data_IF_621345292209
#
_entry.id   IF_621345292209
#
_cell.length_a   1.000
_cell.length_b   1.000
_cell.length_c   1.000
_cell.angle_alpha   90.00
_cell.angle_beta   90.00
_cell.angle_gamma   90.00
#
_symmetry.space_group_name_H-M   'P 1'
#
loop_
_entity.id
_entity.type
_entity.pdbx_description
1 polymer ?
#
# COMPACT_ATOMS: atom_id res chain seq x y z
N UNK A 1 0.80 -2.95 17.48
CA UNK A 1 -0.15 -2.42 16.26
C UNK A 1 0.95 -1.01 15.85
N UNK A 2 2.18 -1.29 15.06
CA UNK A 2 2.63 0.13 14.36
C UNK A 2 1.81 0.42 12.87
N UNK A 3 1.77 2.15 12.95
CA UNK A 3 0.89 2.61 12.07
C UNK A 3 1.83 2.64 10.73
N UNK A 4 1.37 1.33 9.94
CA UNK A 4 2.04 0.79 8.88
C UNK A 4 1.35 2.24 7.52
N UNK A 5 0.45 3.27 7.85
CA UNK A 5 -0.27 4.35 6.86
C UNK A 5 0.70 5.37 7.32
N UNK A 6 0.89 5.50 5.19
CA UNK A 6 1.64 6.87 4.90
C UNK A 6 1.37 7.98 5.25
N UNK A 7 2.16 8.73 6.08
CA UNK A 7 1.29 10.01 6.49
C UNK A 7 0.57 10.55 5.27
N UNK A 8 -0.40 11.56 5.21
CA UNK A 8 -0.88 12.41 4.23
C UNK A 8 -1.73 11.54 2.94
N UNK A 9 -1.85 10.25 3.42
CA UNK A 9 -2.81 9.51 2.51
C UNK A 9 -4.37 9.97 2.21
N UNK A 10 -4.98 10.09 3.06
CA UNK A 10 -6.33 10.91 3.08
C UNK A 10 -6.18 12.27 2.46
N UNK A 11 -4.91 13.16 3.21
CA UNK A 11 -5.03 14.61 2.25
C UNK A 11 -5.00 14.20 1.06
N UNK A 12 -3.79 13.20 0.46
CA UNK A 12 -3.78 13.08 -1.11
C UNK A 12 -4.86 12.86 -1.86
N UNK A 13 -5.46 11.84 -0.94
CA UNK A 13 -7.00 11.47 -2.44
C UNK A 13 -7.75 12.23 -1.37
N UNK A 14 -7.86 13.37 -1.28
CA UNK A 14 -8.91 14.79 -1.09
C UNK A 14 -8.49 15.18 -2.23
N UNK A 15 -7.20 15.57 -2.34
CA UNK A 15 -6.69 16.56 -3.78
C UNK A 15 -7.23 15.63 -5.19
N UNK A 16 -6.77 14.46 -5.05
CA UNK A 16 -6.76 13.64 -5.79
C UNK A 16 -7.32 12.03 -6.06
N UNK A 17 -8.92 12.60 -5.92
CA UNK A 17 -9.97 11.31 -5.55
C UNK A 17 -10.32 10.18 -6.69
N UNK A 18 -9.54 10.57 -7.96
CA UNK A 18 -9.15 9.41 -8.74
C UNK A 18 -8.11 8.59 -8.26
N UNK A 19 -7.25 8.71 -7.44
CA UNK A 19 -6.38 7.68 -6.76
C UNK A 19 -7.06 6.98 -6.06
N UNK A 20 -8.15 7.09 -5.59
CA UNK A 20 -8.79 5.72 -4.84
C UNK A 20 -8.66 4.55 -5.66
N UNK A 21 -9.15 4.76 -6.75
CA UNK A 21 -9.28 3.27 -8.00
C UNK A 21 -8.32 2.58 -8.10
N UNK A 22 -7.01 3.23 -8.52
CA UNK A 22 -5.68 2.35 -8.15
C UNK A 22 -5.64 1.60 -7.47
N UNK A 23 -5.89 2.09 -6.07
CA UNK A 23 -5.84 1.45 -4.64
C UNK A 23 -6.68 0.70 -4.19
N UNK A 24 -8.04 0.68 -4.53
CA UNK A 24 -9.11 -0.24 -4.74
C UNK A 24 -9.15 -1.53 -5.42
N UNK A 25 -8.68 -1.08 -6.68
CA UNK A 25 -8.30 -2.44 -7.29
C UNK A 25 -7.01 -3.31 -7.16
N UNK A 26 -6.26 -2.57 -6.52
CA UNK A 26 -4.84 -3.46 -5.62
C UNK A 26 -5.49 -3.93 -4.73
N UNK A 27 -6.05 -3.51 -3.74
CA UNK A 27 -6.62 -3.94 -2.57
C UNK A 27 -7.47 -5.19 -2.91
N UNK A 28 -8.59 -5.36 -4.23
CA UNK A 28 -9.53 -6.49 -4.47
C UNK A 28 -8.55 -7.38 -5.15
N UNK A 29 -7.36 -7.18 -5.39
CA UNK A 29 -6.79 -8.41 -6.48
C UNK A 29 -6.54 -9.49 -5.17
N UNK A 30 -6.00 -8.68 -4.09
CA UNK A 30 -5.68 -9.41 -2.37
C UNK A 30 -6.38 -10.09 -1.89
N UNK A 31 -8.27 -9.91 -2.16
CA UNK A 31 -9.65 -10.03 -1.49
C UNK A 31 -9.60 -11.59 -1.29
N UNK A 32 -8.94 -12.41 -2.23
CA UNK A 32 -8.61 -14.32 -1.87
C UNK A 32 -8.27 -14.55 -1.07
N UNK A 33 -7.43 -13.48 -0.10
CA UNK A 33 -6.55 -14.01 0.80
C UNK A 33 -7.78 -13.27 2.42
N UNK A 34 -8.97 -12.74 2.09
CA UNK A 34 -9.94 -12.19 3.47
C UNK A 34 -9.73 -11.85 4.33
N UNK A 35 -8.90 -10.33 4.01
CA UNK A 35 -8.04 -9.75 4.66
C UNK A 35 -8.82 -8.95 5.38
N UNK A 36 -9.96 -9.07 4.16
CA UNK A 36 -11.33 -7.74 5.25
C UNK A 36 -12.08 -8.30 6.07
N UNK A 37 -11.72 -9.53 6.13
CA UNK A 37 -12.78 -10.68 7.28
C UNK A 37 -12.56 -10.89 8.38
N UNK A 38 -10.83 -10.40 8.47
CA UNK A 38 -10.01 -10.86 10.15
C UNK A 38 -9.14 -9.23 10.66
N UNK A 39 -9.22 -8.92 11.50
CA UNK A 39 -8.34 -7.74 11.83
C UNK A 39 -6.85 -7.45 12.08
N UNK A 40 -6.20 -7.02 11.44
CA UNK A 40 -6.47 -5.80 11.01
C UNK A 40 -6.96 -5.79 9.40
N UNK A 41 -7.85 -5.49 9.11
CA UNK A 41 -9.05 -5.47 7.94
C UNK A 41 -8.36 -4.60 6.94
N UNK A 42 -6.92 -4.67 6.88
CA UNK A 42 -6.02 -4.62 5.67
C UNK A 42 -4.89 -5.49 5.48
N UNK A 43 -4.63 -5.50 4.22
CA UNK A 43 -3.09 -6.60 4.10
C UNK A 43 -2.41 -5.81 4.25
N UNK A 44 -1.71 -5.78 5.84
CA UNK A 44 -0.80 -5.33 6.40
C UNK A 44 0.26 -6.44 6.07
N UNK A 45 1.41 -6.22 5.86
CA UNK A 45 2.83 -6.80 5.97
C UNK A 45 3.27 -7.19 7.66
N UNK A 46 3.66 -8.49 7.48
CA UNK A 46 4.68 -8.65 9.20
C UNK A 46 5.85 -7.24 9.85
N UNK A 47 6.14 -7.05 10.51
CA UNK A 47 7.05 -6.25 10.77
C UNK A 47 8.34 -6.32 10.49
N UNK A 48 8.71 -7.94 10.63
CA UNK A 48 9.98 -8.36 10.47
C UNK A 48 9.91 -8.02 8.52
N UNK A 49 9.12 -8.19 7.67
CA UNK A 49 8.94 -8.61 6.15
C UNK A 49 9.00 -6.94 5.91
N UNK A 50 8.36 -5.69 6.64
CA UNK A 50 8.48 -4.84 6.35
C UNK A 50 9.50 -3.84 6.54
N UNK A 51 10.08 -4.19 7.42
CA UNK A 51 11.91 -3.43 8.06
C UNK A 51 12.82 -4.12 7.09
N UNK A 52 12.98 -5.26 6.63
CA UNK A 52 13.51 -5.62 4.93
C UNK A 52 13.07 -4.83 3.72
N UNK A 53 11.53 -4.68 3.67
CA UNK A 53 11.42 -3.80 2.59
C UNK A 53 11.84 -2.78 2.33
N UNK A 54 12.04 -1.86 3.70
CA UNK A 54 12.38 -0.47 3.57
C UNK A 54 13.98 -0.63 3.29
N UNK A 55 14.37 -1.32 4.20
CA UNK A 55 15.62 -0.87 4.41
C UNK A 55 16.51 -1.44 2.71
N UNK A 56 15.28 -2.20 2.01
CA UNK A 56 16.17 -2.97 0.52
C UNK A 56 15.55 -1.50 -0.27
N UNK A 57 14.79 -1.01 0.09
CA UNK A 57 13.94 0.11 -1.21
C UNK A 57 14.94 1.56 -0.75
N UNK A 58 14.98 1.75 0.60
CA UNK A 58 15.46 2.91 0.99
C UNK A 58 16.14 3.46 1.78
N UNK A 59 17.03 2.03 2.21
CA UNK A 59 18.17 2.03 3.02
C UNK A 59 17.53 2.35 4.61
N UNK A 60 16.83 2.18 4.63
CA UNK A 60 16.65 2.41 6.57
C UNK A 60 15.44 1.94 7.10
N UNK A 61 15.45 1.05 7.62
CA UNK A 61 14.22 0.02 7.87
C UNK A 61 13.11 0.53 8.77
N UNK A 62 12.94 1.99 9.36
CA UNK A 62 12.30 2.57 9.80
C UNK A 62 11.31 3.83 8.67
N UNK A 63 12.08 3.55 7.46
CA UNK A 63 11.75 4.55 6.33
C UNK A 63 10.38 4.40 6.58
N UNK A 64 9.10 5.21 6.18
CA UNK A 64 7.77 5.84 5.98
C UNK A 64 7.84 5.75 4.01
N UNK A 65 6.74 5.01 3.57
CA UNK A 65 6.96 5.66 1.89
C UNK A 65 6.24 7.08 2.07
N UNK A 66 5.89 8.19 1.00
CA UNK A 66 5.04 8.85 1.10
C UNK A 66 3.88 8.46 0.35
N UNK A 67 2.49 9.00 1.02
CA UNK A 67 1.69 9.03 0.22
C UNK A 67 1.47 9.00 -1.48
N UNK A 68 1.91 9.71 -2.20
CA UNK A 68 2.32 9.54 -3.85
C UNK A 68 3.36 8.47 -4.17
N UNK A 69 3.87 8.02 -3.20
CA UNK A 69 4.81 6.89 -3.70
C UNK A 69 4.01 5.34 -3.61
N UNK A 70 3.05 5.39 -2.53
CA UNK A 70 1.92 4.26 -2.45
C UNK A 70 0.96 4.58 -3.20
N UNK A 71 0.31 5.45 -3.81
CA UNK A 71 -0.18 5.45 -4.84
C UNK A 71 0.27 5.21 -5.95
N UNK A 72 1.42 5.37 -6.43
CA UNK A 72 2.59 4.92 -7.99
C UNK A 72 2.69 3.44 -7.49
N UNK A 73 2.69 2.73 -6.63
CA UNK A 73 2.92 1.89 -6.17
C UNK A 73 1.71 0.41 -6.90
N UNK A 74 0.59 1.20 -5.96
CA UNK A 74 -0.70 0.56 -6.82
C UNK A 74 -1.15 1.33 -8.38
N UNK A 75 -1.02 1.91 -8.53
CA UNK A 75 -0.84 2.58 -10.07
C UNK A 75 -0.22 1.12 -11.16
N UNK A 76 1.67 0.59 -10.88
CA UNK A 76 1.98 0.21 -11.17
C UNK A 76 1.65 -1.60 -11.14
N UNK A 77 1.30 -1.40 -10.06
CA UNK A 77 0.49 -3.15 -9.75
C UNK A 77 -0.84 -3.24 -10.78
N UNK A 78 -1.22 -2.42 -10.72
CA UNK A 78 -2.18 -2.60 -11.77
C UNK A 78 -2.25 -2.06 -13.26
N UNK A 79 -1.16 -1.66 -14.01
CA UNK A 79 -0.93 -1.86 -15.03
C UNK A 79 0.19 -3.38 -15.19
N UNK A 80 0.96 -3.50 -14.28
CA UNK A 80 1.80 -4.94 -14.64
C UNK A 80 0.57 -5.67 -14.32
N UNK A 81 -0.43 -5.96 -14.28
CA UNK A 81 -1.37 -7.28 -14.35
C UNK A 81 -2.17 -6.87 -16.12
N UNK A 82 -2.09 -6.22 -16.08
CA UNK A 82 -3.04 -5.45 -17.46
C UNK A 82 -1.61 -6.05 -18.54
N UNK A 83 -0.78 -6.06 -18.63
CA UNK A 83 0.14 -6.02 -19.34
C UNK A 83 1.11 -7.94 -19.26
N UNK A 84 0.19 -8.52 -18.58
CA UNK A 84 0.46 -10.33 -18.04
C UNK A 84 -0.30 -11.27 -18.58
#
# INVERSE_FOLDING_TARGET
>A
MNRLVPKGLAQHLMRHPLDVVPLLRSAWTLRRTKWWAHAPFLPLPGPTYWEFRMNTAYGDPHAMPSAHEAVEAARWTVRSRTER
#
